data_IF_123892981867
#
_entry.id   IF_123892981867
#
_cell.length_a   1.000
_cell.length_b   1.000
_cell.length_c   1.000
_cell.angle_alpha   90.00
_cell.angle_beta   90.00
_cell.angle_gamma   90.00
#
_symmetry.space_group_name_H-M   'P 1'
#
loop_
_entity.id
_entity.type
_entity.pdbx_description
1 polymer ?
#
# COMPACT_ATOMS: atom_id res chain seq x y z
N UNK A 1 -13.67 -6.40 17.20
CA UNK A 1 -12.67 -5.37 17.13
C UNK A 1 -12.45 -4.36 16.05
N UNK A 2 -11.71 -2.83 16.27
CA UNK A 2 -12.24 -2.63 14.71
C UNK A 2 -10.56 -2.15 14.83
N UNK A 3 -10.10 -2.29 13.64
CA UNK A 3 -8.63 -2.06 13.46
C UNK A 3 -8.66 -1.09 12.77
N UNK A 4 -8.36 0.31 13.22
CA UNK A 4 -8.64 1.53 12.62
C UNK A 4 -7.22 1.73 11.86
N UNK A 5 -6.64 1.07 12.36
CA UNK A 5 -4.94 1.08 11.23
C UNK A 5 -4.65 0.94 10.43
N UNK A 6 -5.07 0.20 9.53
CA UNK A 6 -5.11 -0.20 8.27
C UNK A 6 -6.13 0.21 7.59
N UNK A 7 -6.06 0.99 6.56
CA UNK A 7 -6.91 1.46 5.24
C UNK A 7 -5.94 1.25 3.69
N UNK A 8 -5.58 -0.28 3.76
CA UNK A 8 -5.87 -0.14 2.02
C UNK A 8 -6.14 -1.32 1.77
N UNK A 9 -6.26 -1.98 0.57
CA UNK A 9 -7.08 -3.08 -0.06
C UNK A 9 -6.24 -4.34 0.19
N UNK A 10 -7.00 -5.40 0.04
CA UNK A 10 -6.21 -7.10 0.89
C UNK A 10 -4.97 -7.18 -0.21
N UNK A 11 -4.47 -6.50 -1.20
CA UNK A 11 -3.51 -6.80 -2.15
C UNK A 11 -2.12 -7.06 -2.02
N UNK A 12 -2.44 -5.89 -1.19
CA UNK A 12 -1.35 -5.77 -0.49
C UNK A 12 -0.54 -6.22 0.88
N UNK A 13 -1.71 -7.11 0.82
CA UNK A 13 -1.48 -7.95 2.66
C UNK A 13 -0.13 -8.95 2.99
N UNK A 14 0.07 -9.52 1.69
CA UNK A 14 1.45 -10.26 2.17
C UNK A 14 2.61 -9.43 2.29
N UNK A 15 2.35 -8.30 1.59
CA UNK A 15 3.75 -7.20 1.66
C UNK A 15 3.70 -6.40 3.36
N UNK A 16 2.49 -5.98 3.73
CA UNK A 16 2.54 -5.44 5.31
C UNK A 16 2.89 -7.13 6.00
N UNK A 17 2.52 -8.35 5.88
CA UNK A 17 2.68 -9.22 6.94
C UNK A 17 4.26 -9.95 6.69
N UNK A 18 4.99 -9.58 5.46
CA UNK A 18 6.45 -9.52 5.76
C UNK A 18 6.95 -8.72 6.42
N UNK A 19 6.67 -7.10 6.28
CA UNK A 19 6.98 -6.02 6.82
C UNK A 19 7.17 -6.61 8.22
N UNK A 20 5.67 -6.50 8.90
CA UNK A 20 5.91 -7.28 10.14
C UNK A 20 6.85 -7.97 10.72
N UNK A 21 7.18 -8.72 10.02
CA UNK A 21 7.84 -9.86 10.91
C UNK A 21 9.06 -9.22 10.56
N UNK A 22 9.61 -8.79 9.20
CA UNK A 22 10.84 -8.12 9.49
C UNK A 22 11.54 -6.98 10.72
N UNK A 23 10.18 -5.78 11.07
CA UNK A 23 10.44 -4.97 12.10
C UNK A 23 10.18 -5.71 13.25
N UNK A 24 9.74 -6.70 13.34
CA UNK A 24 8.59 -7.25 14.62
C UNK A 24 9.87 -7.13 15.56
N UNK A 25 11.23 -7.81 15.74
CA UNK A 25 12.24 -7.75 16.77
C UNK A 25 12.47 -6.57 16.88
N UNK A 26 12.24 -5.26 16.16
CA UNK A 26 12.90 -3.87 16.29
C UNK A 26 11.90 -3.12 17.34
N UNK A 27 11.02 -3.69 17.84
CA UNK A 27 9.94 -2.58 18.87
C UNK A 27 9.10 -1.40 18.27
N UNK A 28 9.01 -1.70 16.70
CA UNK A 28 7.91 -0.62 16.34
C UNK A 28 6.78 0.04 17.21
N UNK A 29 6.48 0.96 16.69
CA UNK A 29 4.78 1.73 17.72
C UNK A 29 4.24 1.74 15.99
N UNK A 30 3.70 1.04 15.42
CA UNK A 30 2.78 1.06 13.99
C UNK A 30 1.54 2.11 14.58
N UNK A 31 1.73 3.28 13.85
CA UNK A 31 0.36 4.58 14.36
C UNK A 31 -0.74 4.22 13.12
N UNK A 32 -0.03 3.97 11.43
CA UNK A 32 -1.29 4.03 10.65
C UNK A 32 -0.80 3.35 9.50
N UNK A 33 -1.60 2.68 8.78
CA UNK A 33 -0.78 1.47 7.45
C UNK A 33 -2.46 2.32 6.05
N UNK A 34 -1.83 3.13 5.76
CA UNK A 34 -3.18 3.13 4.52
C UNK A 34 -2.48 4.23 3.15
N UNK A 35 -3.44 3.04 2.29
CA UNK A 35 -2.97 4.16 0.91
C UNK A 35 -3.47 5.65 0.91
N UNK A 36 -2.34 6.08 -0.33
CA UNK A 36 -2.49 7.34 -0.68
C UNK A 36 -1.84 7.74 -1.87
N UNK A 37 -2.96 8.69 -2.97
CA UNK A 37 -2.52 8.48 -4.08
C UNK A 37 -1.73 7.44 -4.75
N UNK A 38 -2.29 6.07 -4.31
CA UNK A 38 -1.77 5.29 -5.54
C UNK A 38 -0.91 4.15 -4.64
N UNK A 39 -0.12 4.89 -3.23
CA UNK A 39 0.71 4.35 -2.55
C UNK A 39 0.73 3.78 -1.03
N UNK A 40 1.12 3.03 -0.73
CA UNK A 40 1.62 2.47 0.46
C UNK A 40 2.52 3.55 1.49
N UNK A 41 1.48 3.87 2.55
CA UNK A 41 2.19 4.91 3.70
C UNK A 41 1.99 4.12 4.87
N UNK A 42 3.15 3.60 5.40
CA UNK A 42 3.60 3.30 6.91
C UNK A 42 3.61 3.89 7.80
N UNK A 43 3.01 4.54 8.46
CA UNK A 43 3.38 5.09 9.43
C UNK A 43 3.85 4.53 10.73
N UNK A 44 4.48 4.79 11.30
CA UNK A 44 5.67 4.13 12.90
C UNK A 44 6.41 4.85 13.12
N UNK A 45 6.71 4.26 14.80
CA UNK A 45 8.00 4.88 15.09
C UNK A 45 9.59 3.75 15.73
N UNK A 46 10.09 4.04 15.40
CA UNK A 46 11.08 2.87 15.82
C UNK A 46 11.97 3.30 17.03
N UNK A 47 12.40 2.46 17.51
CA UNK A 47 13.54 3.12 19.11
C UNK A 47 14.29 3.93 18.01
N UNK A 48 15.56 4.52 18.51
CA UNK A 48 16.61 5.14 17.93
C UNK A 48 17.51 3.93 17.70
N UNK A 49 17.77 3.01 18.55
CA UNK A 49 18.72 1.85 17.76
C UNK A 49 18.66 1.21 16.84
N UNK A 50 17.01 1.69 16.53
CA UNK A 50 16.87 0.71 14.85
C UNK A 50 16.06 1.72 13.82
N UNK A 51 16.06 3.23 14.06
CA UNK A 51 15.31 4.05 13.41
C UNK A 51 15.70 3.75 12.04
N UNK A 52 17.14 3.91 11.77
CA UNK A 52 17.64 3.81 10.80
C UNK A 52 17.11 2.66 9.82
N UNK A 53 17.74 0.95 9.92
CA UNK A 53 17.09 0.20 9.99
C UNK A 53 15.27 -0.20 9.80
N UNK A 54 14.73 0.41 10.37
CA UNK A 54 13.44 -0.14 10.64
C UNK A 54 12.57 0.48 9.34
N UNK A 55 13.07 1.99 8.99
CA UNK A 55 12.59 2.88 8.05
C UNK A 55 13.34 2.32 6.52
N UNK A 56 14.01 1.99 6.54
CA UNK A 56 14.87 1.08 5.21
C UNK A 56 13.89 0.06 5.07
N UNK A 57 13.64 -0.92 5.89
CA UNK A 57 12.43 -1.79 5.64
C UNK A 57 11.17 -1.47 5.50
N UNK A 58 10.30 -0.11 6.19
CA UNK A 58 9.61 0.52 5.95
C UNK A 58 9.50 0.95 4.06
N UNK A 59 10.81 1.65 3.84
CA UNK A 59 10.81 2.03 2.11
C UNK A 59 10.89 0.65 1.09
N UNK A 60 11.47 -0.76 2.07
CA UNK A 60 11.15 -1.55 0.96
C UNK A 60 9.79 -2.02 0.41
N UNK A 61 9.03 -1.68 1.46
CA UNK A 61 7.80 -2.23 1.56
C UNK A 61 7.15 -1.26 0.91
N UNK A 62 7.14 -0.05 0.85
CA UNK A 62 6.55 1.12 0.14
C UNK A 62 6.35 1.00 -1.50
N UNK A 63 7.82 0.58 -1.50
CA UNK A 63 8.62 0.24 -3.33
C UNK A 63 8.02 -0.83 -4.11
N UNK A 64 8.14 -1.83 -3.17
CA UNK A 64 7.23 -2.85 -3.44
C UNK A 64 5.91 -3.41 -3.60
N UNK A 65 5.01 -2.11 -2.94
CA UNK A 65 3.69 -2.04 -3.37
C UNK A 65 3.27 -1.30 -4.20
N UNK A 66 4.18 -0.34 -4.74
CA UNK A 66 3.92 0.64 -5.78
C UNK A 66 4.17 -0.56 -7.09
N UNK A 67 4.31 -1.72 -7.16
CA UNK A 67 4.82 -2.53 -8.10
C UNK A 67 3.77 -3.50 -8.01
N UNK A 68 2.54 -3.42 -6.93
CA UNK A 68 1.86 -4.59 -6.67
C UNK A 68 0.29 -4.28 -6.86
N UNK A 69 -0.63 -4.58 -7.30
CA UNK A 69 -2.11 -4.63 -7.55
C UNK A 69 -2.32 -4.83 -6.16
N UNK A 70 -2.90 -3.34 -5.64
CA UNK A 70 -3.46 -2.94 -4.35
C UNK A 70 -4.71 -4.49 -4.25
N UNK A 71 -5.09 -4.87 -5.11
CA UNK A 71 -6.53 -5.46 -4.55
C UNK A 71 -6.57 -6.29 -5.22
N UNK A 72 -5.80 -7.45 -5.96
CA UNK A 72 -5.20 -8.40 -5.82
C UNK A 72 -3.88 -9.24 -5.75
N UNK A 73 -3.14 -7.99 -5.29
CA UNK A 73 -1.60 -8.90 -5.22
C UNK A 73 -1.00 -9.12 -5.98
N UNK A 74 -1.54 -9.15 -6.99
CA UNK A 74 -0.63 -9.38 -9.04
C UNK A 74 0.43 -8.05 -9.02
N UNK A 75 1.25 -9.01 -10.14
CA UNK A 75 2.18 -7.23 -10.36
C UNK A 75 1.32 -6.48 -10.85
N UNK A 76 1.50 -5.25 -10.78
CA UNK A 76 0.52 -3.86 -11.00
C UNK A 76 1.40 -2.68 -11.11
N UNK A 77 0.63 -1.76 -11.81
CA UNK A 77 1.21 -0.45 -12.04
C UNK A 77 0.77 0.80 -11.60
N UNK A 78 1.07 1.81 -11.45
CA UNK A 78 0.95 3.11 -11.35
C UNK A 78 -0.15 3.58 -12.63
N UNK A 79 -1.73 3.77 -11.99
CA UNK A 79 -2.54 4.27 -13.31
C UNK A 79 -3.13 5.86 -12.38
N UNK A 80 -3.55 6.57 -13.65
CA UNK A 80 -4.97 7.78 -13.14
C UNK A 80 -5.86 7.43 -13.85
N UNK A 81 -7.37 7.70 -13.58
CA UNK A 81 -8.20 7.70 -14.00
C UNK A 81 -9.27 8.68 -13.54
N UNK A 82 -9.68 9.70 -14.20
CA UNK A 82 -10.86 10.42 -13.74
C UNK A 82 -10.19 11.66 -12.50
N UNK A 83 -8.73 11.28 -12.16
CA UNK A 83 -7.84 12.24 -11.11
C UNK A 83 -7.73 11.42 -9.87
N UNK A 84 -8.53 10.31 -10.40
CA UNK A 84 -8.03 9.13 -8.91
C UNK A 84 -6.80 8.06 -9.23
N UNK A 85 -5.98 8.23 -8.10
CA UNK A 85 -4.58 7.13 -8.31
C UNK A 85 -4.92 6.20 -7.54
N UNK A 86 -4.03 5.31 -8.31
CA UNK A 86 -4.18 4.38 -7.54
C UNK A 86 -3.09 3.19 -8.62
N UNK A 87 -2.67 1.90 -7.90
CA UNK A 87 -1.89 0.49 -8.31
C UNK A 87 -2.39 -0.36 -8.79
N UNK A 88 -2.75 -1.05 -9.52
CA UNK A 88 -3.54 -1.77 -10.25
C UNK A 88 -2.95 -2.77 -11.50
N UNK A 89 -3.39 -4.05 -11.43
CA UNK A 89 -3.04 -4.93 -12.35
C UNK A 89 -4.08 -4.71 -13.78
N UNK A 90 -3.80 -5.44 -15.05
CA UNK A 90 -4.41 -5.34 -15.82
C UNK A 90 -5.76 -5.39 -15.95
N UNK A 91 -5.86 -6.72 -15.55
CA UNK A 91 -7.00 -7.13 -15.16
C UNK A 91 -8.07 -6.36 -13.74
N UNK A 92 -7.69 -6.54 -12.79
CA UNK A 92 -8.19 -4.97 -11.75
C UNK A 92 -8.52 -3.85 -12.52
N UNK A 93 -7.66 -3.45 -13.71
CA UNK A 93 -7.97 -2.05 -14.12
C UNK A 93 -8.82 -2.28 -14.89
N UNK A 94 -9.16 -3.29 -15.44
CA UNK A 94 -10.19 -3.42 -16.33
C UNK A 94 -11.93 -3.44 -15.42
N UNK A 95 -11.43 -4.06 -14.55
CA UNK A 95 -12.85 -4.02 -14.13
C UNK A 95 -13.21 -2.99 -13.33
N UNK A 96 -12.73 -2.30 -12.64
CA UNK A 96 -12.23 -0.96 -12.47
C UNK A 96 -12.99 -0.16 -13.63
N UNK A 97 -12.80 -0.27 -14.58
CA UNK A 97 -13.54 0.58 -16.01
C UNK A 97 -14.91 0.46 -16.16
N UNK A 98 -14.89 -1.11 -15.98
CA UNK A 98 -16.37 -1.48 -16.28
C UNK A 98 -17.57 -0.51 -15.05
N UNK A 99 -16.92 -0.45 -13.60
CA UNK A 99 -17.55 -0.43 -12.58
C UNK A 99 -17.98 1.25 -12.45
N UNK A 100 -16.32 1.62 -13.20
CA UNK A 100 -16.58 3.72 -12.94
C UNK A 100 -15.92 3.77 -14.26
N UNK A 101 -16.81 3.95 -15.44
CA UNK A 101 -16.89 4.54 -16.71
C UNK A 101 -16.07 6.34 -16.60
N UNK A 102 -15.19 6.22 -17.55
CA UNK A 102 -14.58 7.27 -17.98
C UNK A 102 -15.87 8.96 -18.18
N UNK A 103 -15.98 9.74 -17.43
CA UNK A 103 -16.83 10.59 -17.92
C UNK A 103 -16.43 11.69 -19.03
N UNK A 104 -17.06 12.31 -19.98
CA UNK A 104 -16.33 13.20 -20.73
C UNK A 104 -16.47 14.54 -19.98
N UNK A 105 -15.56 15.69 -20.13
CA UNK A 105 -15.53 16.88 -19.58
C UNK A 105 -16.43 17.50 -20.41
N UNK A 106 -17.06 18.57 -19.74
CA UNK A 106 -18.15 19.26 -20.34
C UNK A 106 -16.98 20.14 -21.01
#
# INVERSE_FOLDING_TARGET
MHNNLIYCGDGWFDILMNLCEEIHAMRPKVMQIKEKFGGLRFYASFPKDYSEQGWAEVRKAEEKASETCEDCGQPGEFRVRNGWRYTSCDKCHDIYCKDHPEEPYP
#
